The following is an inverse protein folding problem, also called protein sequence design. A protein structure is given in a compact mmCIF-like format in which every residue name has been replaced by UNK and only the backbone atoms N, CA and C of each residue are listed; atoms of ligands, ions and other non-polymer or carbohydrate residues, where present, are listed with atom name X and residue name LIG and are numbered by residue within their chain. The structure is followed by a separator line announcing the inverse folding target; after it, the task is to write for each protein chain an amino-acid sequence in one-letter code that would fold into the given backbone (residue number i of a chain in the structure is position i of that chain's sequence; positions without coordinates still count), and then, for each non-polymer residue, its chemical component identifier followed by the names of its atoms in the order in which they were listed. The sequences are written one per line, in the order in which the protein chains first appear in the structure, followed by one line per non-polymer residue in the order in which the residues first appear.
data_IF_654303622717
#
_entry.id   IF_654303622717
#
_cell.length_a   1.000
_cell.length_b   1.000
_cell.length_c   1.000
_cell.angle_alpha   90.00
_cell.angle_beta   90.00
_cell.angle_gamma   90.00
#
_symmetry.space_group_name_H-M   'P 1'
#
loop_
_entity.id
_entity.type
_entity.pdbx_description
1 polymer ?
#
# COMPACT_ATOMS: atom_id res chain seq x y z
N UNK A 1 0.07 16.34 -7.60
CA UNK A 1 -1.12 15.94 -6.52
C UNK A 1 0.26 15.35 -5.44
N UNK A 2 0.41 15.94 -4.13
CA UNK A 2 1.05 15.38 -3.17
C UNK A 2 0.15 14.95 -2.07
N UNK A 3 0.07 13.20 -1.45
CA UNK A 3 -1.07 13.22 -0.32
C UNK A 3 -0.15 12.08 0.57
N UNK A 4 -0.49 12.24 1.78
CA UNK A 4 0.07 11.40 2.91
C UNK A 4 -1.19 11.25 4.04
N UNK A 5 -1.16 10.21 4.48
CA UNK A 5 -1.78 9.89 5.88
C UNK A 5 -1.36 9.27 6.66
N UNK A 6 -1.40 9.08 7.78
CA UNK A 6 -1.18 8.35 9.15
C UNK A 6 -2.43 8.29 10.35
N UNK A 7 -2.25 6.86 10.17
CA UNK A 7 -3.07 6.41 11.41
C UNK A 7 -2.48 5.85 12.48
N UNK A 8 -3.36 5.93 13.73
CA UNK A 8 -2.90 5.18 14.84
C UNK A 8 -4.31 4.28 15.18
N UNK A 9 -3.87 3.03 15.62
CA UNK A 9 -4.91 1.76 16.23
C UNK A 9 -4.31 1.26 17.75
N UNK A 10 -5.08 1.49 18.74
CA UNK A 10 -4.81 1.05 19.77
C UNK A 10 -6.17 -0.07 19.95
N UNK A 11 -5.77 -1.19 20.07
CA UNK A 11 -6.16 -2.44 20.09
C UNK A 11 -6.26 -2.92 21.31
N UNK A 12 -7.78 -3.13 21.79
CA UNK A 12 -8.17 -3.50 22.90
C UNK A 12 -8.04 -4.90 23.53
N UNK A 13 -8.22 -5.73 22.52
CA UNK A 13 -7.84 -7.31 22.93
C UNK A 13 -6.64 -8.25 22.41
N UNK A 14 -7.07 -9.05 22.26
CA UNK A 14 -5.53 -10.62 21.89
C UNK A 14 -5.76 -11.22 20.72
N UNK A 15 -4.98 -11.76 20.14
CA UNK A 15 -4.92 -12.91 19.17
C UNK A 15 -4.00 -14.14 20.12
N UNK A 16 -4.90 -15.21 19.61
CA UNK A 16 -3.89 -16.33 20.30
C UNK A 16 -3.45 -16.38 21.52
N UNK A 17 -3.90 -15.23 22.62
CA UNK A 17 -3.52 -15.27 23.76
C UNK A 17 -2.80 -14.13 24.48
N UNK A 18 -2.17 -13.89 23.10
CA UNK A 18 -0.69 -12.89 23.09
C UNK A 18 -1.72 -11.09 23.16
N UNK A 19 -1.30 -10.28 23.88
CA UNK A 19 -1.67 -8.66 23.90
C UNK A 19 -1.29 -8.23 22.63
N UNK A 20 -2.20 -7.42 21.96
CA UNK A 20 -1.61 -6.79 20.90
C UNK A 20 -1.77 -5.35 21.18
N UNK A 21 -0.64 -4.79 20.87
CA UNK A 21 0.21 -3.50 21.22
C UNK A 21 -0.09 -2.21 20.20
N UNK A 22 -0.60 -1.34 20.23
CA UNK A 22 -0.66 0.12 19.50
C UNK A 22 0.08 -0.27 18.03
N UNK A 23 -0.62 0.07 16.90
CA UNK A 23 0.41 0.48 15.55
C UNK A 23 -0.42 1.48 14.88
N UNK A 24 1.21 1.67 13.95
CA UNK A 24 0.57 3.01 13.23
C UNK A 24 0.76 2.36 11.87
N UNK A 25 0.02 2.81 11.11
CA UNK A 25 0.30 3.10 9.44
C UNK A 25 0.45 4.47 8.97
N UNK A 26 0.84 4.71 7.88
CA UNK A 26 1.63 5.84 7.25
C UNK A 26 1.34 5.58 5.84
N UNK A 27 1.04 6.01 4.83
CA UNK A 27 1.11 6.47 3.31
C UNK A 27 1.67 7.75 3.10
N UNK A 28 2.77 7.96 2.56
CA UNK A 28 3.31 9.03 1.27
C UNK A 28 2.69 8.54 -0.23
N UNK A 29 2.25 8.97 -0.58
CA UNK A 29 2.08 9.47 -2.18
C UNK A 29 2.34 10.75 -3.40
N UNK A 30 2.61 10.62 -4.17
CA UNK A 30 2.84 11.41 -5.16
C UNK A 30 2.54 11.06 -6.49
N UNK A 31 1.40 12.02 -7.26
CA UNK A 31 0.73 11.52 -8.19
C UNK A 31 1.66 13.16 -9.72
N UNK A 32 2.08 12.68 -10.28
CA UNK A 32 2.27 13.71 -11.64
C UNK A 32 1.76 13.40 -12.98
N UNK A 33 1.13 14.39 -13.06
CA UNK A 33 0.35 14.71 -14.54
C UNK A 33 1.21 14.74 -15.64
N UNK A 34 1.38 14.01 -16.31
CA UNK A 34 2.37 13.78 -17.45
C UNK A 34 1.84 14.64 -19.47
N UNK A 35 0.48 13.93 -19.24
CA UNK A 35 -0.38 14.36 -20.22
C UNK A 35 -2.05 14.66 -19.73
N UNK A 36 -2.63 15.31 -20.46
CA UNK A 36 -4.15 15.47 -19.54
C UNK A 36 -4.80 13.76 -20.16
N UNK A 37 -4.33 12.61 -20.41
CA UNK A 37 -4.45 11.71 -19.99
C UNK A 37 -3.60 10.70 -19.38
N UNK A 38 -2.39 10.79 -19.60
CA UNK A 38 -1.36 10.41 -18.78
C UNK A 38 -1.05 10.41 -16.87
N UNK A 39 -1.09 9.85 -15.90
CA UNK A 39 -0.30 10.34 -14.82
C UNK A 39 0.49 9.01 -14.38
N UNK A 40 1.81 9.61 -13.64
CA UNK A 40 2.01 8.55 -12.69
C UNK A 40 2.02 8.79 -11.64
N UNK A 41 2.03 7.50 -10.86
CA UNK A 41 1.62 7.35 -9.56
C UNK A 41 2.89 6.89 -9.39
N UNK A 42 3.53 7.31 -7.67
CA UNK A 42 4.53 6.86 -6.77
C UNK A 42 4.06 6.41 -5.22
N UNK A 43 4.20 5.61 -4.65
CA UNK A 43 3.53 5.38 -3.40
C UNK A 43 4.45 4.55 -2.24
N UNK A 44 4.07 5.22 -1.25
CA UNK A 44 5.02 4.19 -0.03
C UNK A 44 4.27 4.09 1.17
N UNK A 45 4.09 2.68 1.60
CA UNK A 45 3.10 2.20 2.83
C UNK A 45 3.83 1.84 3.86
N UNK A 46 3.80 1.59 4.94
CA UNK A 46 4.85 1.27 6.29
C UNK A 46 3.26 1.33 7.31
N UNK A 47 3.49 0.15 7.80
CA UNK A 47 2.90 -1.06 8.80
C UNK A 47 3.85 -0.84 9.66
N UNK A 48 3.35 -0.39 11.34
CA UNK A 48 3.94 -0.96 11.77
C UNK A 48 3.47 -2.67 12.48
N UNK A 49 3.42 -3.61 13.51
CA UNK A 49 3.86 -4.99 13.73
C UNK A 49 2.71 -4.57 15.25
N UNK A 50 1.65 -5.19 15.65
CA UNK A 50 1.17 -5.14 16.67
C UNK A 50 1.44 -6.45 17.75
N UNK A 51 2.51 -7.06 17.30
CA UNK A 51 3.43 -7.79 18.25
C UNK A 51 4.88 -7.69 18.41
N UNK A 52 5.44 -7.55 19.45
CA UNK A 52 6.81 -7.35 20.72
C UNK A 52 6.77 -8.22 20.90
N UNK A 53 8.52 -8.60 20.76
CA UNK A 53 8.78 -9.40 21.76
C UNK A 53 8.10 -10.78 21.99
N UNK A 54 7.39 -11.52 21.02
CA UNK A 54 6.95 -12.75 20.18
C UNK A 54 7.83 -14.07 20.83
N UNK A 55 9.53 -13.72 20.46
CA UNK A 55 10.56 -14.40 20.39
C UNK A 55 10.37 -15.31 19.10
N UNK A 56 9.79 -14.37 17.66
CA UNK A 56 10.13 -14.46 16.33
C UNK A 56 10.22 -13.33 15.78
N UNK A 57 11.23 -13.27 14.80
CA UNK A 57 11.80 -12.25 14.51
C UNK A 57 10.90 -11.49 13.50
N UNK A 58 9.94 -12.14 12.66
CA UNK A 58 9.01 -11.92 11.61
C UNK A 58 8.10 -11.48 12.12
N UNK A 59 6.83 -11.39 13.57
CA UNK A 59 6.27 -10.96 13.71
C UNK A 59 6.39 -9.75 14.24
N UNK A 60 7.35 -9.34 14.92
CA UNK A 60 8.19 -8.04 15.23
C UNK A 60 8.71 -7.19 14.62
N UNK A 61 7.94 -6.97 13.64
CA UNK A 61 8.92 -6.33 12.39
C UNK A 61 7.51 -5.72 11.56
N UNK A 62 7.41 -4.23 11.39
CA UNK A 62 6.59 -3.50 10.45
C UNK A 62 6.82 -3.90 8.98
N UNK A 63 5.94 -3.75 8.26
CA UNK A 63 6.12 -4.00 6.57
C UNK A 63 6.38 -2.40 6.06
N UNK A 64 6.68 -2.70 5.25
CA UNK A 64 7.05 -1.23 4.24
C UNK A 64 6.89 -1.74 2.56
N UNK A 65 6.06 -0.83 2.07
CA UNK A 65 5.24 -1.04 1.14
C UNK A 65 5.93 -0.25 -0.12
N UNK A 66 6.51 -0.51 -1.25
CA UNK A 66 6.54 0.92 -2.40
C UNK A 66 5.80 0.41 -3.33
N UNK A 67 4.39 1.59 -4.00
CA UNK A 67 3.82 0.87 -5.20
C UNK A 67 4.51 1.84 -6.25
N UNK A 68 4.41 1.57 -7.56
CA UNK A 68 4.44 2.52 -8.73
C UNK A 68 3.27 2.44 -9.70
N UNK A 69 2.83 2.83 -10.40
CA UNK A 69 1.88 2.75 -11.38
C UNK A 69 1.86 3.89 -12.52
N UNK A 70 0.85 3.75 -13.51
CA UNK A 70 0.13 4.82 -14.11
C UNK A 70 -1.78 4.41 -14.41
N UNK A 71 -1.66 5.68 -14.54
CA UNK A 71 -3.37 6.00 -15.34
C UNK A 71 -3.41 6.52 -16.72
N UNK A 72 -3.72 5.96 -17.68
CA UNK A 72 -4.06 6.36 -18.91
C UNK A 72 -5.19 6.63 -19.34
N UNK A 73 -6.13 7.78 -20.11
CA UNK A 73 -7.30 7.75 -20.05
C UNK A 73 -7.28 7.41 -21.69
N UNK A 74 -8.03 6.31 -22.02
CA UNK A 74 -8.38 5.35 -23.33
C UNK A 74 -9.41 6.61 -24.34
N UNK A 75 -10.49 6.96 -23.34
CA UNK A 75 -11.48 7.48 -23.83
C UNK A 75 -12.38 8.15 -22.73
N UNK A 76 -13.15 8.94 -23.05
CA UNK A 76 -13.83 10.17 -21.61
C UNK A 76 -14.92 8.63 -20.60
N UNK A 77 -14.90 7.38 -20.89
CA UNK A 77 -15.20 6.50 -20.00
C UNK A 77 -14.63 5.56 -19.76
N UNK A 78 -13.39 5.48 -20.18
CA UNK A 78 -11.85 4.22 -20.28
C UNK A 78 -11.02 4.69 -19.51
N UNK A 79 -10.51 4.23 -18.48
CA UNK A 79 -9.35 4.52 -17.34
C UNK A 79 -8.60 2.74 -17.41
N UNK A 80 -7.31 3.21 -17.76
CA UNK A 80 -6.73 1.78 -18.34
C UNK A 80 -5.45 2.50 -17.02
N UNK A 81 -4.73 1.12 -16.09
CA UNK A 81 -4.47 1.63 -15.13
C UNK A 81 -3.34 0.51 -14.97
N UNK A 82 -1.86 0.51 -14.65
CA UNK A 82 -0.75 -0.62 -14.40
C UNK A 82 -0.46 -0.12 -12.83
N UNK A 83 -0.02 -0.88 -12.43
CA UNK A 83 0.83 -0.97 -11.11
C UNK A 83 1.45 -1.61 -10.82
N UNK A 84 2.52 -1.85 -9.82
CA UNK A 84 3.71 -3.05 -9.56
C UNK A 84 4.07 -2.14 -8.49
N UNK A 85 4.02 -3.20 -7.44
CA UNK A 85 3.81 -3.39 -5.61
C UNK A 85 5.55 -4.17 -5.37
N UNK A 86 6.53 -3.94 -4.45
CA UNK A 86 7.40 -4.77 -4.19
C UNK A 86 7.15 -4.14 -2.60
N UNK A 87 7.72 -5.17 -2.37
CA UNK A 87 7.62 -5.52 -0.56
C UNK A 87 9.54 -4.67 -0.28
N UNK A 88 9.47 -3.70 0.53
CA UNK A 88 11.25 -3.72 0.40
C UNK A 88 11.00 -4.04 1.98
N UNK A 89 10.57 -5.15 2.80
CA UNK A 89 10.91 -5.79 3.78
C UNK A 89 11.42 -7.27 3.53
N UNK A 90 12.50 -7.49 2.52
CA UNK A 90 13.17 -8.31 2.15
C UNK A 90 13.29 -9.56 3.48
N UNK A 91 13.32 -9.66 4.88
CA UNK A 91 12.98 -10.18 6.25
C UNK A 91 12.03 -11.21 6.06
N UNK A 92 10.78 -10.41 6.00
CA UNK A 92 9.66 -10.92 6.22
C UNK A 92 9.38 -12.60 5.48
N UNK A 93 9.46 -12.75 4.37
CA UNK A 93 9.38 -13.63 3.85
C UNK A 93 7.90 -14.47 3.34
N UNK A 94 6.88 -13.09 4.10
CA UNK A 94 5.26 -13.71 4.02
C UNK A 94 4.74 -12.79 2.97
N UNK A 95 5.10 -12.39 2.15
CA UNK A 95 4.40 -11.34 1.18
C UNK A 95 5.08 -11.61 -0.12
N UNK A 96 4.12 -11.20 -1.33
CA UNK A 96 4.72 -11.14 -2.37
C UNK A 96 6.35 -10.35 -3.22
N UNK A 97 7.29 -11.05 -3.39
CA UNK A 97 8.66 -10.33 -3.67
C UNK A 97 8.08 -8.74 -4.29
N UNK A 98 7.25 -9.60 -5.33
CA UNK A 98 6.50 -8.59 -6.59
C UNK A 98 5.30 -8.92 -6.93
N UNK A 99 4.54 -7.78 -6.79
CA UNK A 99 2.71 -7.74 -7.54
C UNK A 99 2.54 -6.90 -8.63
N UNK A 100 2.34 -7.58 -9.75
CA UNK A 100 1.98 -6.62 -10.96
C UNK A 100 0.65 -7.06 -11.29
N UNK A 101 -0.13 -5.66 -11.58
CA UNK A 101 -1.20 -5.90 -11.62
C UNK A 101 -1.80 -5.10 -12.91
N UNK A 102 -3.01 -4.67 -13.41
CA UNK A 102 -3.90 -4.35 -14.57
C UNK A 102 -5.21 -4.08 -14.28
N UNK A 103 -5.54 -2.73 -14.15
CA UNK A 103 -7.00 -2.51 -14.11
C UNK A 103 -7.55 -1.31 -15.11
N UNK A 104 -8.80 -1.92 -15.37
CA UNK A 104 -9.56 -1.05 -16.57
C UNK A 104 -10.88 -0.69 -15.97
N UNK A 105 -10.89 0.34 -15.54
CA UNK A 105 -11.93 1.19 -14.98
C UNK A 105 -13.19 2.06 -16.57
N UNK A 106 -14.62 1.39 -16.34
CA UNK A 106 -15.36 2.21 -17.02
C UNK A 106 -16.40 2.84 -16.29
N UNK A 107 -16.51 4.32 -16.86
CA UNK A 107 -17.54 4.94 -16.14
C UNK A 107 -19.00 5.04 -16.84
N UNK A 108 -20.02 4.94 -16.02
CA UNK A 108 -21.38 4.43 -16.91
C UNK A 108 -22.00 6.09 -16.99
N UNK A 109 -22.19 6.86 -17.76
CA UNK A 109 -23.30 7.82 -17.76
C UNK A 109 -24.58 7.80 -17.55
N UNK A 110 -24.96 8.73 -16.64
CA UNK A 110 -26.55 8.63 -16.42
C UNK A 110 -27.37 9.78 -16.56
#
# INVERSE_FOLDING_TARGET
MVYGNLNGVVPTGRIAGMPLQPTISGIVAVEYLWSENLSFTAQFDYYSTPFHGVGTRTLDKGVTESAMGFSYRLTQHLLWQGYGIENLDFIAGSAADFTLSTMLTYRFES
#
